data_IF_600520663702
#
_entry.id   IF_600520663702
#
_cell.length_a   1.000
_cell.length_b   1.000
_cell.length_c   1.000
_cell.angle_alpha   90.00
_cell.angle_beta   90.00
_cell.angle_gamma   90.00
#
_symmetry.space_group_name_H-M   'P 1'
#
loop_
_entity.id
_entity.type
_entity.pdbx_description
1 polymer ?
#
# COMPACT_ATOMS: atom_id res chain seq x y z
N UNK A 1 -16.78 1.19 25.41
CA UNK A 1 -16.08 0.89 24.96
C UNK A 1 -14.46 1.84 25.87
N UNK A 2 -13.85 1.86 26.94
CA UNK A 2 -13.18 2.96 27.38
C UNK A 2 -11.73 3.44 26.43
N UNK A 3 -11.24 4.03 25.80
CA UNK A 3 -10.04 4.57 25.08
C UNK A 3 -8.90 5.15 25.93
N UNK A 4 -8.04 4.43 26.30
CA UNK A 4 -6.76 4.51 27.28
C UNK A 4 -6.18 5.71 26.19
N UNK A 5 -6.28 6.48 26.89
CA UNK A 5 -5.26 7.82 25.97
C UNK A 5 -3.61 7.39 26.50
N UNK A 6 -2.70 7.39 25.96
CA UNK A 6 -1.08 7.20 26.42
C UNK A 6 -0.82 8.55 25.94
N UNK A 7 -0.16 9.18 26.77
CA UNK A 7 1.15 10.57 26.52
C UNK A 7 2.53 10.27 26.19
N UNK A 8 2.74 10.37 25.61
CA UNK A 8 4.14 10.45 24.83
C UNK A 8 5.12 11.20 24.22
N UNK A 9 6.64 11.47 24.89
CA UNK A 9 7.20 13.09 24.70
C UNK A 9 8.05 12.05 22.98
N UNK A 10 7.96 13.46 22.16
CA UNK A 10 8.30 13.09 20.52
C UNK A 10 9.66 14.34 20.60
N UNK A 11 11.05 13.61 20.18
CA UNK A 11 11.82 14.87 19.54
C UNK A 11 11.28 15.21 18.16
N UNK A 12 11.34 16.61 17.67
CA UNK A 12 10.99 16.70 16.28
C UNK A 12 12.48 17.77 15.80
N UNK A 13 12.57 17.88 14.31
CA UNK A 13 13.49 18.66 13.67
C UNK A 13 12.75 20.03 13.75
N UNK A 14 13.34 21.28 14.25
CA UNK A 14 12.81 22.37 14.45
C UNK A 14 11.81 22.57 12.95
N UNK A 15 12.43 22.45 11.40
CA UNK A 15 11.79 22.31 10.45
C UNK A 15 10.53 22.09 10.40
N UNK A 16 10.60 20.52 10.74
CA UNK A 16 9.47 19.70 11.05
C UNK A 16 8.40 19.71 12.22
N UNK A 17 8.82 20.91 13.38
CA UNK A 17 7.41 21.57 14.37
C UNK A 17 7.35 23.00 13.47
N UNK A 18 8.08 23.04 12.71
CA UNK A 18 7.60 24.64 12.01
C UNK A 18 6.49 24.38 10.93
N UNK A 19 6.60 23.55 10.27
CA UNK A 19 5.66 22.56 8.95
C UNK A 19 4.18 22.20 9.65
N UNK A 20 4.63 21.65 11.10
CA UNK A 20 3.57 21.06 11.77
C UNK A 20 2.44 22.02 11.78
N UNK A 21 3.27 23.17 13.08
CA UNK A 21 2.36 24.21 13.85
C UNK A 21 1.91 24.87 12.31
N UNK A 22 2.08 25.59 11.29
CA UNK A 22 1.80 25.98 9.98
C UNK A 22 -0.01 25.07 9.48
N UNK A 23 0.37 23.88 9.47
CA UNK A 23 -0.22 22.71 8.83
C UNK A 23 -1.48 22.65 10.41
N UNK A 24 -1.32 22.65 10.97
CA UNK A 24 -2.27 22.70 12.48
C UNK A 24 -3.10 23.83 12.54
N UNK A 25 -2.85 24.83 12.43
CA UNK A 25 -3.53 26.34 12.01
C UNK A 25 -4.39 26.00 10.84
N UNK A 26 -3.96 25.63 9.97
CA UNK A 26 -4.90 25.54 8.75
C UNK A 26 -5.58 24.48 8.60
N UNK A 27 -5.39 23.82 9.20
CA UNK A 27 -6.53 22.54 9.60
C UNK A 27 -7.61 22.56 10.97
N UNK A 28 -6.97 23.89 11.45
CA UNK A 28 -7.71 24.11 12.55
C UNK A 28 -8.26 23.46 13.99
N UNK A 29 -6.77 22.43 14.30
CA UNK A 29 -6.32 21.25 15.08
C UNK A 29 -5.34 21.64 16.09
N UNK A 30 -4.86 20.93 16.81
CA UNK A 30 -3.70 20.89 18.16
C UNK A 30 -2.74 20.13 17.05
N UNK A 31 -1.45 20.08 17.30
CA UNK A 31 -0.66 19.60 16.66
C UNK A 31 -0.37 18.14 17.18
N UNK A 32 -0.68 17.73 18.41
CA UNK A 32 -0.72 16.23 18.69
C UNK A 32 -1.70 15.83 18.28
N UNK A 33 -3.32 16.22 17.92
CA UNK A 33 -4.43 15.65 17.18
C UNK A 33 -4.05 15.34 15.83
N UNK A 34 -3.15 16.65 15.08
CA UNK A 34 -2.77 16.58 13.64
C UNK A 34 -1.66 15.36 13.56
N UNK A 35 -0.84 14.91 14.37
CA UNK A 35 -0.35 13.75 14.44
C UNK A 35 -0.49 12.65 15.07
N UNK A 36 -1.14 12.19 15.42
CA UNK A 36 -2.33 11.48 15.82
C UNK A 36 -2.78 10.78 14.87
N UNK A 37 -3.73 11.88 14.04
CA UNK A 37 -4.56 11.83 12.57
C UNK A 37 -3.61 11.26 11.46
N UNK A 38 -2.54 11.78 11.21
CA UNK A 38 -1.50 11.80 10.23
C UNK A 38 -0.72 10.12 10.58
N UNK A 39 -0.51 9.66 11.93
CA UNK A 39 -0.16 7.96 12.20
C UNK A 39 -1.09 6.54 12.04
N UNK A 40 -2.49 7.67 12.31
CA UNK A 40 -3.56 6.28 12.03
C UNK A 40 -3.33 6.76 10.84
N UNK A 41 -3.73 6.77 9.98
CA UNK A 41 -3.62 6.85 8.52
C UNK A 41 -2.53 6.05 7.42
N UNK A 42 -1.61 6.25 8.42
CA UNK A 42 -0.26 5.43 7.98
C UNK A 42 -0.18 4.10 8.24
N UNK A 43 -0.56 4.30 9.58
CA UNK A 43 -0.17 2.86 10.41
C UNK A 43 -1.78 1.94 9.75
N UNK A 44 -2.60 2.38 9.05
CA UNK A 44 -4.20 1.78 8.67
C UNK A 44 -3.43 1.42 7.15
N UNK A 45 -2.21 2.31 6.26
CA UNK A 45 -1.94 1.92 5.04
C UNK A 45 -0.81 0.93 4.89
N UNK A 46 -1.28 -0.50 4.93
CA UNK A 46 -0.89 -1.91 4.57
C UNK A 46 -0.40 -1.51 3.15
N UNK A 47 0.86 -1.32 2.97
CA UNK A 47 0.98 -1.01 1.40
C UNK A 47 0.81 -2.79 0.83
N UNK A 48 1.17 -3.65 1.90
CA UNK A 48 0.87 -5.12 1.00
C UNK A 48 -0.43 -5.28 0.60
N UNK A 49 -1.27 -4.93 1.76
CA UNK A 49 -2.83 -4.97 1.86
C UNK A 49 -3.41 -4.51 0.13
N UNK A 50 -3.06 -3.08 -0.07
CA UNK A 50 -3.42 -2.19 -0.97
C UNK A 50 -3.13 -2.92 -2.19
N UNK A 51 -1.88 -3.38 -2.85
CA UNK A 51 -1.68 -4.15 -4.00
C UNK A 51 -2.23 -5.39 -4.29
N UNK A 52 -2.34 -6.20 -3.07
CA UNK A 52 -3.59 -7.21 -3.16
C UNK A 52 -4.76 -7.23 -3.37
N UNK A 53 -5.32 -5.59 -3.13
CA UNK A 53 -6.61 -5.65 -3.00
C UNK A 53 -6.44 -4.96 -4.11
N UNK A 54 -5.82 -4.20 -4.71
CA UNK A 54 -6.18 -3.61 -6.06
C UNK A 54 -6.28 -4.58 -7.12
N UNK A 55 -5.17 -5.92 -6.74
CA UNK A 55 -5.17 -6.81 -7.79
C UNK A 55 -6.55 -7.56 -7.51
N UNK A 56 -7.29 -8.03 -6.61
CA UNK A 56 -8.32 -8.97 -6.29
C UNK A 56 -9.72 -7.49 -6.92
N UNK A 57 -9.73 -6.84 -7.00
CA UNK A 57 -10.75 -5.78 -7.51
C UNK A 57 -10.93 -5.39 -9.04
N UNK A 58 -9.91 -6.06 -9.91
CA UNK A 58 -9.93 -5.93 -11.44
C UNK A 58 -10.48 -6.97 -11.97
N UNK A 59 -11.43 -6.92 -12.50
CA UNK A 59 -12.38 -7.62 -13.55
C UNK A 59 -11.84 -7.73 -15.01
N UNK A 60 -11.63 -8.96 -14.80
CA UNK A 60 -11.16 -9.75 -16.55
C UNK A 60 -12.04 -8.47 -17.80
N UNK A 61 -11.28 -8.05 -18.22
CA UNK A 61 -11.58 -7.75 -19.90
C UNK A 61 -12.54 -9.10 -20.25
N UNK A 62 -14.14 -7.89 -21.18
CA UNK A 62 -15.16 -9.16 -21.76
C UNK A 62 -13.88 -10.17 -22.86
N UNK A 63 -13.29 -9.64 -23.64
CA UNK A 63 -12.47 -10.33 -24.13
C UNK A 63 -11.71 -11.42 -23.67
N UNK A 64 -11.83 -11.37 -22.26
CA UNK A 64 -10.63 -12.84 -21.67
C UNK A 64 -11.72 -13.27 -20.35
N UNK A 65 -13.06 -13.02 -20.53
CA UNK A 65 -14.08 -14.06 -19.85
C UNK A 65 -14.01 -15.40 -19.46
N UNK A 66 -13.93 -15.73 -20.94
CA UNK A 66 -13.91 -17.49 -21.23
C UNK A 66 -12.31 -18.00 -21.32
N UNK A 67 -11.23 -16.99 -21.13
CA UNK A 67 -9.85 -17.44 -21.02
C UNK A 67 -9.22 -18.15 -19.46
N UNK A 68 -9.25 -19.44 -19.47
CA UNK A 68 -8.36 -19.36 -17.93
C UNK A 68 -6.63 -19.01 -18.13
N UNK A 69 -6.27 -18.30 -17.13
CA UNK A 69 -5.61 -17.50 -17.19
C UNK A 69 -4.23 -18.29 -17.09
N UNK A 70 -4.14 -19.27 -16.32
CA UNK A 70 -2.98 -20.28 -16.10
C UNK A 70 -2.25 -20.86 -17.54
N UNK A 71 -3.74 -21.12 -18.25
CA UNK A 71 -3.16 -22.14 -19.53
C UNK A 71 -2.67 -20.51 -20.46
N UNK A 72 -3.53 -19.50 -20.55
CA UNK A 72 -3.07 -18.60 -21.27
C UNK A 72 -1.22 -18.06 -21.10
N UNK A 73 -1.41 -17.83 -19.65
CA UNK A 73 0.39 -17.73 -19.52
C UNK A 73 0.94 -18.92 -19.93
N UNK A 74 1.02 -19.84 -19.54
CA UNK A 74 1.55 -21.16 -19.96
C UNK A 74 1.58 -21.28 -21.40
N UNK A 75 0.86 -20.96 -22.24
CA UNK A 75 0.79 -21.01 -23.94
C UNK A 75 1.37 -19.77 -23.94
N UNK A 76 2.26 -18.74 -23.75
CA UNK A 76 2.91 -17.65 -23.81
C UNK A 76 4.28 -18.25 -23.30
N UNK A 77 4.29 -18.63 -22.40
CA UNK A 77 5.85 -19.25 -21.97
C UNK A 77 6.07 -20.78 -22.98
N UNK A 78 5.41 -21.23 -23.39
CA UNK A 78 5.68 -22.25 -24.31
C UNK A 78 6.20 -21.38 -25.29
N UNK A 79 5.84 -20.62 -25.91
CA UNK A 79 6.17 -20.12 -27.07
C UNK A 79 7.54 -18.85 -26.95
N UNK A 80 7.57 -18.51 -25.36
CA UNK A 80 9.02 -17.84 -24.98
C UNK A 80 9.99 -18.90 -24.68
N UNK A 81 11.05 -18.12 -25.76
CA UNK A 81 12.18 -19.26 -26.11
C UNK A 81 13.81 -19.04 -24.67
N UNK A 82 12.61 -19.62 -23.62
CA UNK A 82 13.35 -19.34 -22.65
C UNK A 82 13.01 -20.66 -21.67
N UNK A 83 13.29 -21.88 -22.48
CA UNK A 83 13.54 -23.22 -22.19
C UNK A 83 14.58 -23.86 -22.95
N UNK A 84 15.91 -23.40 -22.33
CA UNK A 84 16.86 -24.35 -22.81
C UNK A 84 17.91 -24.80 -21.90
N UNK A 85 17.91 -25.96 -21.43
CA UNK A 85 18.72 -26.89 -20.77
C UNK A 85 18.95 -26.80 -19.34
N UNK A 86 17.95 -27.98 -19.19
CA UNK A 86 18.08 -28.51 -18.00
C UNK A 86 17.81 -30.01 -18.76
N UNK A 87 18.19 -30.79 -19.07
CA UNK A 87 18.33 -32.32 -19.70
C UNK A 87 19.39 -32.57 -20.87
N UNK A 88 20.89 -32.40 -20.43
CA UNK A 88 21.59 -33.07 -21.51
C UNK A 88 21.85 -34.36 -20.54
N UNK A 89 21.65 -35.50 -20.28
CA UNK A 89 21.90 -36.78 -20.08
C UNK A 89 22.97 -36.73 -21.20
#
# INVERSE_FOLDING_TARGET
>A
MEYTMHRTQIYLQDELYDSLKVRSRSVGVSISELICRTLEKDIQKDPVADAKAYFARLKPLESFAGVDSESYVRAIRSKSRIVRNSEAT
#
